data_IF_495880081268
#
_entry.id   IF_495880081268
#
_cell.length_a   1.000
_cell.length_b   1.000
_cell.length_c   1.000
_cell.angle_alpha   90.00
_cell.angle_beta   90.00
_cell.angle_gamma   90.00
#
_symmetry.space_group_name_H-M   'P 1'
#
loop_
_entity.id
_entity.type
_entity.pdbx_description
1 polymer ?
#
# COMPACT_ATOMS: atom_id res chain seq x y z
N UNK A 1 6.94 5.60 -18.79
CA UNK A 1 6.83 4.56 -17.96
C UNK A 1 5.18 3.54 -18.36
N UNK A 2 4.93 2.62 -18.05
CA UNK A 2 3.16 1.91 -18.74
C UNK A 2 2.01 2.47 -18.00
N UNK A 3 2.55 3.11 -16.82
CA UNK A 3 1.53 3.67 -16.23
C UNK A 3 0.28 4.57 -16.72
N UNK A 4 1.64 5.55 -17.30
CA UNK A 4 1.51 6.83 -17.90
C UNK A 4 0.39 6.77 -19.32
N UNK A 5 1.06 5.36 -20.10
CA UNK A 5 0.33 5.16 -21.21
C UNK A 5 -0.40 4.87 -21.08
N UNK A 6 -0.40 3.83 -19.87
CA UNK A 6 -1.76 3.38 -19.60
C UNK A 6 -3.59 4.29 -19.34
N UNK A 7 -2.89 5.36 -18.46
CA UNK A 7 -3.95 6.46 -17.99
C UNK A 7 -4.20 7.30 -19.36
N UNK A 8 -3.08 7.87 -20.25
CA UNK A 8 -3.48 8.09 -21.23
C UNK A 8 -4.62 7.47 -22.58
N UNK A 9 -4.36 5.84 -22.23
CA UNK A 9 -5.58 5.36 -23.31
C UNK A 9 -6.89 5.55 -22.51
N UNK A 10 -7.02 5.17 -20.92
CA UNK A 10 -8.05 5.40 -20.65
C UNK A 10 -8.86 5.93 -20.26
N UNK A 11 -8.41 7.20 -20.09
CA UNK A 11 -9.11 8.79 -19.47
C UNK A 11 -8.86 9.43 -21.16
N UNK A 12 -7.87 9.80 -22.07
CA UNK A 12 -7.42 10.99 -22.91
C UNK A 12 -7.21 11.46 -22.07
N UNK A 13 -7.52 13.11 -23.04
CA UNK A 13 -7.80 14.57 -22.36
C UNK A 13 -8.89 15.16 -21.13
N UNK A 14 -8.93 13.70 -20.40
CA UNK A 14 -9.93 13.99 -19.07
C UNK A 14 -9.37 14.16 -17.86
N UNK A 15 -7.97 13.99 -17.93
CA UNK A 15 -6.49 13.92 -16.95
C UNK A 15 -5.67 14.61 -17.57
N UNK A 16 -4.74 15.24 -16.18
CA UNK A 16 -3.37 15.69 -16.56
C UNK A 16 -2.34 14.63 -15.84
N UNK A 17 -1.46 13.91 -16.16
CA UNK A 17 -0.55 13.19 -15.64
C UNK A 17 0.73 14.12 -15.14
N UNK A 18 0.70 13.73 -13.68
CA UNK A 18 2.08 14.71 -13.31
C UNK A 18 2.92 13.06 -12.88
N UNK A 19 4.39 13.80 -13.53
CA UNK A 19 5.39 12.34 -13.09
C UNK A 19 5.98 12.80 -11.82
N UNK A 20 6.47 11.24 -11.27
CA UNK A 20 6.85 11.79 -9.38
C UNK A 20 7.70 12.74 -9.43
N UNK A 21 7.61 13.77 -8.40
CA UNK A 21 8.73 14.81 -7.95
C UNK A 21 8.39 14.70 -6.43
N UNK A 22 9.54 14.46 -5.76
CA UNK A 22 9.25 14.39 -4.22
C UNK A 22 8.17 15.45 -3.63
N UNK A 23 7.55 15.12 -2.45
CA UNK A 23 6.21 15.76 -1.90
C UNK A 23 6.91 17.40 -1.53
N UNK A 24 6.31 18.23 -1.65
CA UNK A 24 6.12 19.40 -0.88
C UNK A 24 6.16 20.54 -2.03
N UNK A 25 6.94 21.82 -2.14
CA UNK A 25 7.20 22.72 -2.83
C UNK A 25 7.55 22.66 -4.55
N UNK A 26 8.43 21.41 -5.03
CA UNK A 26 8.71 20.97 -5.70
C UNK A 26 7.31 20.39 -6.73
N UNK A 27 6.61 19.40 -5.88
CA UNK A 27 5.69 19.11 -6.36
C UNK A 27 4.40 20.11 -6.89
N UNK A 28 3.99 21.21 -6.04
CA UNK A 28 3.21 22.11 -6.35
C UNK A 28 3.26 22.87 -7.23
N UNK A 29 5.00 23.45 -7.47
CA UNK A 29 5.43 23.79 -8.72
C UNK A 29 5.29 22.96 -10.10
N UNK A 30 5.56 21.92 -10.13
CA UNK A 30 5.27 20.98 -11.43
C UNK A 30 3.70 20.78 -11.72
N UNK A 31 2.89 20.68 -11.07
CA UNK A 31 1.44 20.41 -10.63
C UNK A 31 1.06 21.69 -11.37
N UNK A 32 1.62 22.54 -11.18
CA UNK A 32 0.98 24.14 -11.58
C UNK A 32 1.51 23.95 -13.21
N UNK A 33 2.62 24.05 -13.50
CA UNK A 33 3.10 23.87 -15.03
C UNK A 33 2.48 23.27 -15.57
N UNK A 34 2.30 21.58 -15.17
CA UNK A 34 1.35 20.68 -15.80
C UNK A 34 0.04 21.56 -15.98
N UNK A 35 -0.70 22.01 -15.21
CA UNK A 35 -2.32 22.34 -15.48
C UNK A 35 -2.45 23.68 -16.44
N UNK A 36 -1.21 24.58 -16.50
CA UNK A 36 -0.86 25.68 -17.46
C UNK A 36 -0.67 24.50 -19.22
N UNK A 37 0.19 23.99 -19.33
CA UNK A 37 0.59 22.84 -20.10
C UNK A 37 -0.76 22.42 -20.91
N UNK A 38 -1.73 21.70 -19.50
CA UNK A 38 -3.21 21.33 -20.17
C UNK A 38 -4.30 22.41 -20.82
N UNK A 39 -4.02 23.77 -20.34
CA UNK A 39 -5.30 24.36 -20.78
C UNK A 39 -4.51 24.93 -21.97
N UNK A 40 -2.96 25.23 -22.20
CA UNK A 40 -2.59 25.51 -23.67
C UNK A 40 -3.00 24.46 -24.47
N UNK A 41 -3.00 23.50 -24.56
CA UNK A 41 -3.23 22.55 -24.91
C UNK A 41 -4.75 22.18 -25.51
N UNK A 42 -5.67 22.08 -24.47
CA UNK A 42 -6.79 21.64 -24.47
C UNK A 42 -8.12 22.77 -24.74
N UNK A 43 -7.55 24.00 -24.02
CA UNK A 43 -8.63 25.08 -24.22
C UNK A 43 -9.35 24.89 -22.92
N UNK A 44 -8.72 23.93 -22.24
CA UNK A 44 -10.40 23.55 -20.67
C UNK A 44 -9.63 24.39 -20.14
N UNK A 45 -10.63 24.83 -18.88
CA UNK A 45 -9.88 25.51 -17.76
C UNK A 45 -9.24 24.42 -16.19
N UNK A 46 -9.84 23.41 -16.82
CA UNK A 46 -9.40 22.04 -15.30
C UNK A 46 -9.62 20.90 -16.39
N UNK A 47 -9.28 19.93 -16.10
CA UNK A 47 -8.89 18.27 -16.36
C UNK A 47 -10.03 18.02 -15.49
N UNK A 48 -11.06 16.66 -14.85
CA UNK A 48 -11.52 15.77 -14.40
C UNK A 48 -10.77 15.70 -12.76
N UNK A 49 -9.48 14.81 -13.21
CA UNK A 49 -8.73 14.04 -12.58
C UNK A 49 -7.14 15.06 -12.96
N UNK A 50 -6.38 14.95 -12.00
CA UNK A 50 -4.80 14.82 -11.83
C UNK A 50 -4.32 13.95 -11.63
N UNK A 51 -3.17 13.00 -12.19
CA UNK A 51 -3.10 11.71 -11.68
C UNK A 51 -1.32 11.80 -11.37
N UNK A 52 -1.45 11.65 -10.29
CA UNK A 52 0.28 11.97 -9.65
C UNK A 52 0.76 10.71 -9.49
N UNK A 53 2.18 10.57 -10.48
CA UNK A 53 2.92 9.06 -10.52
C UNK A 53 2.93 8.42 -8.83
N UNK A 54 2.93 7.71 -8.78
CA UNK A 54 3.51 7.10 -7.12
C UNK A 54 3.13 8.01 -5.75
N UNK A 55 2.09 8.48 -6.30
CA UNK A 55 1.71 9.84 -5.45
C UNK A 55 0.29 9.79 -4.61
N UNK A 56 -0.54 9.95 -5.68
CA UNK A 56 -2.08 10.01 -6.01
C UNK A 56 -2.60 10.36 -6.69
N UNK A 57 -4.20 10.88 -6.71
CA UNK A 57 -4.67 10.95 -7.72
C UNK A 57 -5.54 12.52 -7.02
N UNK A 58 -5.75 13.70 -7.40
CA UNK A 58 -7.13 14.76 -7.12
C UNK A 58 -7.95 15.14 -8.26
N UNK A 59 -9.15 14.46 -7.29
CA UNK A 59 -10.30 14.94 -8.69
C UNK A 59 -10.89 16.61 -8.21
N UNK A 60 -11.34 17.24 -9.65
CA UNK A 60 -11.66 18.65 -9.70
C UNK A 60 -13.19 18.54 -10.18
N UNK A 61 -14.18 19.71 -9.97
CA UNK A 61 -15.19 19.88 -10.38
C UNK A 61 -15.51 21.39 -9.83
N UNK A 62 -16.63 22.09 -10.12
CA UNK A 62 -17.62 22.92 -9.26
C UNK A 62 -17.58 23.56 -8.64
N UNK A 63 -18.60 22.08 -8.30
CA UNK A 63 -19.04 22.13 -7.05
C UNK A 63 -19.10 20.33 -6.49
N UNK A 64 -19.87 20.09 -5.03
CA UNK A 64 -19.73 18.87 -4.75
C UNK A 64 -20.13 17.56 -5.53
N UNK A 65 -21.38 17.95 -6.19
CA UNK A 65 -21.60 17.00 -7.07
C UNK A 65 -20.91 16.74 -8.61
N UNK A 66 -20.15 17.32 -8.93
CA UNK A 66 -19.31 17.52 -10.11
C UNK A 66 -18.40 16.32 -9.63
N UNK A 67 -17.57 16.69 -8.67
CA UNK A 67 -16.31 16.43 -7.97
C UNK A 67 -17.02 14.71 -7.87
N UNK A 68 -18.33 14.68 -7.31
CA UNK A 68 -18.35 12.75 -7.13
C UNK A 68 -18.85 12.64 -8.19
N UNK A 69 -19.36 12.85 -9.49
CA UNK A 69 -19.67 12.63 -11.00
C UNK A 69 -18.65 12.06 -11.56
N UNK A 70 -17.70 13.23 -11.49
CA UNK A 70 -16.33 12.68 -12.52
C UNK A 70 -15.40 11.83 -11.33
N UNK A 71 -15.60 11.25 -10.45
CA UNK A 71 -15.14 10.26 -9.30
C UNK A 71 -15.50 9.15 -9.86
N UNK A 72 -16.73 8.99 -9.95
CA UNK A 72 -17.83 7.43 -10.62
C UNK A 72 -17.27 7.73 -11.91
N UNK A 73 -17.42 8.81 -12.72
CA UNK A 73 -16.49 8.31 -13.98
C UNK A 73 -15.31 7.87 -14.30
N UNK A 74 -14.40 8.26 -13.65
CA UNK A 74 -12.86 7.71 -13.54
C UNK A 74 -12.56 6.17 -13.01
N UNK A 75 -13.52 5.73 -11.99
CA UNK A 75 -13.77 4.67 -11.42
C UNK A 75 -14.87 3.49 -12.35
N UNK A 76 -15.50 3.92 -12.85
CA UNK A 76 -16.21 3.37 -14.16
C UNK A 76 -15.09 2.99 -15.06
N UNK A 77 -14.48 3.78 -15.48
CA UNK A 77 -13.28 3.70 -16.62
C UNK A 77 -12.69 2.58 -16.39
N UNK A 78 -11.71 2.73 -15.17
CA UNK A 78 -10.85 1.74 -14.57
C UNK A 78 -11.49 0.32 -14.10
N UNK A 79 -13.16 0.14 -13.92
CA UNK A 79 -13.53 -0.64 -13.90
C UNK A 79 -13.88 -1.99 -14.99
N UNK A 80 -13.84 -0.72 -16.39
CA UNK A 80 -14.11 -1.47 -17.54
C UNK A 80 -13.24 -1.64 -17.90
N UNK A 81 -11.76 -1.57 -17.70
CA UNK A 81 -10.27 -2.20 -18.01
C UNK A 81 -10.29 -3.39 -17.32
N UNK A 82 -10.41 -3.36 -15.67
CA UNK A 82 -10.16 -4.39 -15.07
C UNK A 82 -10.88 -5.32 -14.36
N UNK A 83 -12.35 -5.27 -14.77
CA UNK A 83 -13.57 -5.83 -14.55
C UNK A 83 -14.39 -4.95 -13.39
N UNK A 84 -15.82 -5.44 -13.13
CA UNK A 84 -16.28 -4.87 -12.12
C UNK A 84 -15.90 -5.20 -10.94
N UNK A 85 -15.23 -6.32 -10.52
CA UNK A 85 -14.94 -6.63 -9.09
C UNK A 85 -13.26 -6.46 -9.06
N UNK A 86 -12.66 -5.81 -9.59
CA UNK A 86 -11.48 -5.07 -9.40
C UNK A 86 -10.97 -4.63 -7.75
N UNK A 87 -12.02 -4.27 -7.25
CA UNK A 87 -11.60 -3.92 -5.55
C UNK A 87 -12.12 -5.04 -4.92
N UNK A 88 -12.34 -5.90 -5.19
CA UNK A 88 -12.74 -7.12 -3.96
C UNK A 88 -12.15 -8.80 -4.74
N UNK A 89 -11.44 -8.40 -6.12
CA UNK A 89 -10.76 -9.64 -6.95
C UNK A 89 -9.03 -9.70 -6.18
N UNK A 90 -9.36 -11.23 -5.45
CA UNK A 90 -8.08 -11.37 -5.08
C UNK A 90 -6.77 -11.36 -6.28
N UNK A 91 -5.44 -11.39 -5.31
CA UNK A 91 -4.48 -11.05 -6.94
C UNK A 91 -4.05 -12.68 -7.10
N UNK A 92 -4.50 -13.65 -5.98
CA UNK A 92 -3.77 -14.48 -6.20
C UNK A 92 -4.76 -16.37 -5.33
N UNK A 93 -4.07 -16.99 -5.08
CA UNK A 93 -4.91 -18.50 -5.22
C UNK A 93 -5.27 -17.81 -3.31
N UNK A 94 -6.72 -17.81 -2.95
CA UNK A 94 -6.94 -17.40 -1.36
C UNK A 94 -6.44 -18.85 -0.82
N UNK A 95 -5.69 -18.89 0.05
CA UNK A 95 -5.27 -20.65 0.68
C UNK A 95 -5.32 -20.10 2.03
N UNK A 96 -5.71 -20.85 3.05
CA UNK A 96 -5.67 -20.75 4.81
C UNK A 96 -4.92 -21.54 5.12
N UNK A 97 -4.10 -21.48 6.08
CA UNK A 97 -3.66 -23.00 7.20
C UNK A 97 -4.36 -23.28 7.85
N UNK A 98 -4.89 -24.84 8.03
CA UNK A 98 -5.25 -25.70 8.75
C UNK A 98 -5.74 -25.36 10.46
N UNK A 99 -4.69 -24.58 10.94
CA UNK A 99 -4.61 -23.90 12.16
C UNK A 99 -4.64 -22.26 12.13
N UNK A 100 -5.30 -21.72 11.01
CA UNK A 100 -4.85 -20.07 10.90
C UNK A 100 -5.50 -19.36 12.08
N UNK A 101 -6.70 -20.37 12.90
CA UNK A 101 -7.25 -19.13 14.10
C UNK A 101 -6.16 -19.74 15.40
N UNK A 102 -5.69 -20.71 15.26
CA UNK A 102 -4.55 -20.71 16.21
C UNK A 102 -3.11 -20.00 16.42
N UNK A 103 -3.13 -20.15 15.13
CA UNK A 103 -2.01 -19.13 14.96
C UNK A 103 -2.02 -17.49 14.99
N UNK A 104 -3.28 -17.14 15.25
CA UNK A 104 -3.85 -15.62 14.94
C UNK A 104 -3.43 -15.79 16.29
N UNK A 105 -4.28 -16.66 17.55
CA UNK A 105 -4.50 -16.11 19.02
C UNK A 105 -2.94 -16.22 19.38
N UNK A 106 -1.75 -16.61 18.71
CA UNK A 106 -0.17 -16.96 19.23
C UNK A 106 0.19 -15.49 18.50
N UNK A 107 0.17 -15.08 17.54
CA UNK A 107 0.80 -14.68 16.68
C UNK A 107 0.19 -13.04 17.27
N UNK A 108 -0.96 -12.60 17.17
CA UNK A 108 -1.27 -11.58 17.97
C UNK A 108 -0.71 -10.98 19.36
N UNK A 109 -1.16 -11.69 20.59
CA UNK A 109 -0.55 -11.31 21.67
C UNK A 109 1.03 -11.26 21.22
N UNK A 110 2.13 -11.82 20.66
CA UNK A 110 3.41 -12.09 20.44
C UNK A 110 3.70 -10.34 20.17
N UNK A 111 3.27 -10.43 18.69
CA UNK A 111 3.21 -9.19 18.82
C UNK A 111 3.53 -7.93 19.30
N UNK A 112 2.10 -7.45 19.80
CA UNK A 112 1.81 -6.25 20.38
C UNK A 112 3.04 -6.35 21.58
N UNK A 113 3.61 -7.65 22.15
CA UNK A 113 5.11 -7.57 23.13
C UNK A 113 6.22 -7.21 22.45
N UNK A 114 6.32 -8.10 20.90
CA UNK A 114 7.60 -8.04 20.38
C UNK A 114 7.80 -6.28 19.39
N UNK A 115 6.41 -5.82 19.28
CA UNK A 115 6.79 -4.50 18.58
C UNK A 115 6.65 -3.22 19.88
N UNK A 116 6.64 -3.68 20.73
CA UNK A 116 6.86 -2.95 21.98
C UNK A 116 8.29 -2.02 22.27
N UNK A 117 8.17 -0.34 22.29
CA UNK A 117 9.48 0.61 22.10
C UNK A 117 10.18 0.27 23.21
N UNK A 118 9.60 -0.20 24.62
CA UNK A 118 9.89 -0.40 25.80
C UNK A 118 9.34 -1.80 26.68
N UNK A 119 10.34 -2.82 26.88
CA UNK A 119 9.28 -4.42 27.33
C UNK A 119 8.68 -3.75 28.56
N UNK A 120 8.98 -3.02 29.47
CA UNK A 120 8.42 -2.72 30.32
C UNK A 120 6.96 -1.48 30.57
N UNK A 121 7.09 -1.05 28.88
CA UNK A 121 5.87 -0.20 28.64
C UNK A 121 4.67 -0.34 28.10
N UNK A 122 3.90 0.05 27.25
CA UNK A 122 2.77 0.09 26.85
C UNK A 122 3.05 -0.68 25.61
N UNK A 123 1.71 -2.26 25.82
CA UNK A 123 1.87 -3.06 24.34
C UNK A 123 1.34 -2.45 23.19
N UNK A 124 1.53 -2.63 22.22
CA UNK A 124 1.18 -1.87 20.83
C UNK A 124 -0.40 -2.72 20.75
N UNK A 125 -1.42 -2.02 20.15
CA UNK A 125 -2.32 -1.88 19.32
C UNK A 125 -2.10 -3.21 18.26
N UNK A 126 -2.67 -4.47 18.05
CA UNK A 126 -2.85 -5.00 16.57
C UNK A 126 -3.77 -5.01 15.90
N UNK A 127 -3.94 -4.65 15.09
CA UNK A 127 -5.40 -5.10 14.31
C UNK A 127 -5.27 -6.84 13.31
N UNK A 128 -5.99 -7.19 12.58
CA UNK A 128 -5.71 -8.59 11.97
C UNK A 128 -6.48 -8.11 11.00
N UNK A 129 -6.65 -8.92 9.46
CA UNK A 129 -7.54 -9.19 8.16
C UNK A 129 -7.10 -10.26 7.74
N UNK A 130 -7.89 -11.28 7.37
CA UNK A 130 -7.44 -12.11 6.60
C UNK A 130 -8.84 -12.61 5.36
N UNK A 131 -9.37 -11.09 5.17
CA UNK A 131 -9.90 -10.86 3.56
C UNK A 131 -9.63 -11.58 2.56
N UNK A 132 -10.07 -12.10 1.59
CA UNK A 132 -9.48 -12.63 0.15
C UNK A 132 -8.70 -11.62 -0.36
N UNK A 133 -8.95 -10.14 -0.34
CA UNK A 133 -7.73 -9.10 -0.65
C UNK A 133 -5.99 -9.75 -0.08
N UNK A 134 -6.16 -9.43 1.35
CA UNK A 134 -5.16 -9.81 2.19
C UNK A 134 -4.53 -11.50 1.50
N UNK A 135 -5.11 -12.06 2.08
CA UNK A 135 -5.13 -13.77 1.47
C UNK A 135 -4.46 -13.87 0.39
N UNK A 136 -5.06 -13.23 -0.59
CA UNK A 136 -4.99 -13.32 -2.71
C UNK A 136 -3.54 -12.84 -2.62
N UNK A 137 -2.75 -11.60 -1.90
CA UNK A 137 -1.55 -11.29 -2.41
C UNK A 137 -0.50 -12.37 -1.27
N UNK A 138 -0.85 -13.08 -0.32
CA UNK A 138 -0.33 -13.98 0.18
C UNK A 138 -0.09 -15.37 -0.31
N UNK A 139 -1.36 -15.43 -0.72
CA UNK A 139 -1.39 -16.94 -1.68
C UNK A 139 -0.25 -16.51 -3.19
N UNK A 140 -0.46 -15.57 -3.44
CA UNK A 140 0.33 -15.17 -4.79
C UNK A 140 1.22 -15.89 -4.98
N UNK A 141 1.74 -16.42 -6.48
CA UNK A 141 3.23 -16.97 -6.34
C UNK A 141 4.07 -15.99 -6.50
N UNK A 142 4.27 -14.67 -6.46
CA UNK A 142 4.99 -13.03 -6.87
C UNK A 142 5.04 -12.95 -5.82
N UNK A 143 3.93 -13.22 -4.71
CA UNK A 143 3.29 -12.23 -3.49
C UNK A 143 4.12 -11.29 -2.39
N UNK A 144 4.96 -12.66 -1.85
CA UNK A 144 6.26 -12.06 -1.09
C UNK A 144 7.20 -10.91 -2.35
N UNK A 145 7.55 -11.21 -3.24
CA UNK A 145 8.51 -10.26 -3.84
C UNK A 145 8.02 -9.30 -4.49
N UNK A 146 6.29 -9.15 -4.37
CA UNK A 146 5.32 -7.53 -4.88
C UNK A 146 5.77 -7.21 -3.08
N UNK A 147 4.95 -7.44 -2.33
CA UNK A 147 5.14 -6.98 -1.08
C UNK A 147 6.74 -6.11 -0.45
N UNK A 148 7.30 -7.14 -0.57
CA UNK A 148 8.76 -6.46 -0.32
C UNK A 148 9.49 -6.00 -1.37
N UNK A 149 9.23 -5.58 -2.29
CA UNK A 149 9.84 -4.94 -3.30
C UNK A 149 10.07 -3.71 -2.94
N UNK A 150 9.16 -2.98 -1.65
CA UNK A 150 9.36 -1.61 -1.71
C UNK A 150 7.72 -0.77 -1.99
N UNK A 151 7.94 0.57 -1.09
CA UNK A 151 6.75 1.49 -0.71
C UNK A 151 6.43 2.09 -2.62
N UNK A 152 5.05 2.25 -2.41
CA UNK A 152 4.52 2.38 -3.86
C UNK A 152 4.62 4.08 -3.71
N UNK A 153 4.37 4.25 -2.50
CA UNK A 153 3.83 5.87 -2.43
C UNK A 153 3.99 6.71 -0.82
N UNK A 154 4.51 8.31 -0.61
CA UNK A 154 4.33 8.12 0.41
C UNK A 154 3.73 7.96 1.89
N UNK A 155 2.27 8.12 1.55
CA UNK A 155 1.49 7.71 2.98
C UNK A 155 1.46 5.98 2.98
N UNK A 156 2.22 5.21 2.36
CA UNK A 156 2.43 3.58 2.17
C UNK A 156 3.94 4.13 3.77
N UNK A 157 4.69 4.32 3.24
CA UNK A 157 5.68 4.67 3.94
C UNK A 157 5.21 5.48 5.71
N UNK A 158 4.90 6.93 5.64
CA UNK A 158 4.19 7.36 6.91
C UNK A 158 3.97 6.25 7.56
N UNK A 159 1.96 5.99 6.97
CA UNK A 159 1.37 4.88 7.51
C UNK A 159 1.95 3.24 8.05
N UNK A 160 2.34 2.71 7.19
CA UNK A 160 2.98 1.60 6.88
C UNK A 160 4.14 0.99 7.20
N UNK A 161 5.33 1.98 7.15
CA UNK A 161 6.77 2.05 7.19
C UNK A 161 7.15 1.30 5.78
N UNK A 162 8.00 1.40 5.13
CA UNK A 162 8.81 1.24 3.85
C UNK A 162 8.23 -0.09 3.07
N UNK A 163 8.84 -1.37 4.29
CA UNK A 163 8.53 -2.26 4.39
C UNK A 163 7.83 -3.16 4.98
N UNK A 164 6.87 -4.37 4.48
CA UNK A 164 6.02 -4.85 5.79
C UNK A 164 7.00 -6.36 5.84
N UNK A 165 6.73 -6.91 7.44
CA UNK A 165 7.73 -7.94 7.37
C UNK A 165 7.06 -9.05 7.21
N UNK A 166 7.41 -10.49 6.40
CA UNK A 166 6.98 -11.60 5.85
C UNK A 166 7.45 -12.22 6.40
N UNK A 167 6.23 -13.87 7.46
CA UNK A 167 6.45 -14.31 7.74
C UNK A 167 5.86 -16.14 7.54
N UNK A 168 6.55 -16.87 7.83
CA UNK A 168 5.79 -18.18 7.16
C UNK A 168 6.07 -19.07 8.46
N UNK A 169 5.56 -19.25 8.99
CA UNK A 169 5.14 -20.25 10.15
C UNK A 169 5.40 -21.44 9.69
N UNK A 170 6.07 -22.53 10.33
CA UNK A 170 6.13 -23.87 10.57
C UNK A 170 5.48 -24.81 10.60
N UNK A 171 4.35 -26.12 10.38
CA UNK A 171 4.24 -26.77 10.50
C UNK A 171 4.50 -27.65 11.94
N UNK A 172 3.57 -27.60 12.92
CA UNK A 172 3.77 -28.47 14.08
C UNK A 172 4.80 -27.71 15.11
N UNK A 173 5.04 -26.53 14.65
CA UNK A 173 5.70 -25.46 15.71
C UNK A 173 5.27 -25.89 16.97
N UNK A 174 5.91 -25.72 18.01
CA UNK A 174 5.37 -25.16 19.57
C UNK A 174 5.39 -23.80 19.50
N UNK A 175 4.61 -23.10 20.57
CA UNK A 175 4.57 -21.68 21.10
C UNK A 175 6.04 -21.06 20.65
N UNK A 176 6.62 -21.72 21.87
CA UNK A 176 7.92 -20.98 22.57
C UNK A 176 9.28 -21.03 20.95
N UNK A 177 8.69 -21.59 20.21
CA UNK A 177 9.78 -21.81 18.71
C UNK A 177 9.40 -20.93 18.11
N UNK A 178 8.07 -20.55 17.63
CA UNK A 178 7.19 -19.82 16.77
C UNK A 178 7.67 -18.12 17.02
N UNK A 179 7.45 -17.81 18.11
CA UNK A 179 7.65 -16.74 19.08
C UNK A 179 9.10 -16.03 18.88
N UNK A 180 10.33 -17.31 19.39
CA UNK A 180 11.21 -16.95 19.31
C UNK A 180 11.47 -16.76 17.56
N UNK A 181 11.42 -16.94 16.83
CA UNK A 181 11.74 -17.26 15.43
C UNK A 181 10.92 -15.22 14.79
N UNK A 182 10.00 -15.66 15.30
CA UNK A 182 9.04 -14.42 15.12
C UNK A 182 9.99 -13.21 15.66
N UNK A 183 10.60 -13.42 16.78
CA UNK A 183 11.48 -11.97 17.48
C UNK A 183 12.51 -11.89 16.65
N UNK A 184 12.85 -13.08 16.11
CA UNK A 184 14.90 -12.98 15.06
C UNK A 184 14.19 -12.43 14.01
N UNK A 185 12.97 -12.75 13.43
CA UNK A 185 12.74 -12.06 11.80
C UNK A 185 12.36 -10.67 12.02
N UNK A 186 11.51 -9.93 13.27
CA UNK A 186 11.75 -8.94 13.57
C UNK A 186 12.99 -8.06 13.58
N UNK A 187 13.98 -8.49 14.78
CA UNK A 187 15.18 -7.80 14.76
C UNK A 187 16.03 -7.32 13.29
N UNK A 188 15.64 -8.51 12.55
CA UNK A 188 16.35 -8.98 11.25
C UNK A 188 15.75 -7.73 9.92
N UNK A 189 14.71 -7.64 10.27
CA UNK A 189 13.89 -6.79 9.43
C UNK A 189 14.35 -5.03 10.11
N UNK A 190 14.01 -4.85 11.84
CA UNK A 190 14.77 -3.56 12.08
C UNK A 190 15.93 -3.23 11.41
N UNK A 191 16.96 -4.52 11.65
CA UNK A 191 18.47 -3.92 10.99
C UNK A 191 18.23 -3.78 9.94
N UNK A 192 17.82 -4.13 8.58
CA UNK A 192 18.01 -4.44 7.69
C UNK A 192 16.89 -2.85 7.06
N UNK A 193 15.76 -2.42 7.56
CA UNK A 193 15.11 -1.21 7.26
C UNK A 193 14.92 -0.30 8.29
N UNK A 194 15.68 -0.54 9.70
CA UNK A 194 15.94 0.71 10.03
C UNK A 194 14.66 0.82 10.93
N UNK A 195 13.86 0.94 11.07
CA UNK A 195 12.06 0.68 11.65
C UNK A 195 11.66 -0.57 11.51
N UNK A 196 10.98 -0.82 13.10
CA UNK A 196 10.43 -1.96 12.98
C UNK A 196 8.86 -1.89 12.32
N UNK A 197 8.72 -3.52 11.89
CA UNK A 197 8.27 -3.73 10.82
C UNK A 197 6.60 -3.17 11.52
N UNK A 198 5.24 -1.96 11.24
CA UNK A 198 4.17 -1.62 11.53
C UNK A 198 3.47 -2.73 10.88
N UNK A 199 3.78 -3.39 9.58
CA UNK A 199 3.33 -4.53 8.85
C UNK A 199 3.41 -5.96 9.22
N UNK A 200 3.03 -7.03 9.02
CA UNK A 200 3.16 -8.60 9.01
C UNK A 200 2.37 -8.74 8.25
N UNK A 201 2.92 -9.38 7.40
CA UNK A 201 2.29 -10.18 6.24
C UNK A 201 2.59 -12.00 6.19
N UNK A 202 1.96 -12.84 7.58
CA UNK A 202 1.94 -14.18 7.70
C UNK A 202 1.13 -15.36 6.77
N UNK A 203 2.30 -16.02 6.15
CA UNK A 203 1.87 -16.99 5.40
C UNK A 203 0.37 -17.71 5.49
N UNK A 204 -0.65 -17.82 4.77
CA UNK A 204 -1.35 -18.55 4.75
C UNK A 204 -2.14 -18.23 6.19
N UNK A 205 -1.93 -17.28 6.83
CA UNK A 205 -2.71 -16.38 8.15
C UNK A 205 -3.83 -15.52 7.42
N UNK A 206 -2.78 -14.05 7.68
CA UNK A 206 -3.39 -12.90 7.06
C UNK A 206 -2.43 -12.18 7.54
N UNK A 207 -2.94 -10.70 7.63
CA UNK A 207 -2.03 -9.61 7.94
C UNK A 207 -2.35 -9.32 9.01
N UNK A 208 -0.99 -8.37 9.67
CA UNK A 208 -1.57 -7.87 11.15
C UNK A 208 -0.91 -6.93 10.99
N UNK A 209 -1.60 -5.11 11.44
CA UNK A 209 -0.78 -4.44 11.39
C UNK A 209 -0.81 -3.17 13.32
N UNK A 210 0.10 -3.22 13.45
CA UNK A 210 0.47 -2.40 14.66
C UNK A 210 0.95 -0.65 14.73
N UNK A 211 0.05 -0.68 15.84
CA UNK A 211 0.40 0.87 16.26
C UNK A 211 0.08 1.06 17.77
N UNK A 212 0.02 2.37 17.89
CA UNK A 212 0.19 2.79 19.56
C UNK A 212 -1.11 2.82 19.93
N UNK A 213 -2.58 2.75 19.43
CA UNK A 213 -3.84 3.40 19.67
C UNK A 213 -4.20 2.15 18.27
N UNK A 214 -5.53 2.13 18.49
CA UNK A 214 -6.62 1.72 17.34
C UNK A 214 -6.07 1.98 16.76
N UNK A 215 -6.43 3.54 16.67
CA UNK A 215 -6.84 4.67 14.86
C UNK A 215 -5.21 3.96 14.31
N UNK A 216 -4.17 3.75 14.88
CA UNK A 216 -2.96 4.26 14.38
C UNK A 216 -2.58 2.60 13.34
N UNK A 217 -3.23 2.08 14.27
CA UNK A 217 -3.01 0.12 14.07
C UNK A 217 -4.13 0.29 12.75
N UNK A 218 -5.77 0.60 12.70
CA UNK A 218 -6.83 0.04 11.96
C UNK A 218 -6.17 1.11 10.90
N UNK A 219 -5.72 2.26 10.93
CA UNK A 219 -5.17 3.01 9.87
C UNK A 219 -3.87 2.43 8.52
N UNK A 220 -3.00 1.74 9.27
CA UNK A 220 -1.54 1.09 8.45
C UNK A 220 -2.34 0.09 8.30
N UNK A 221 -3.17 -1.00 8.28
CA UNK A 221 -4.45 -1.78 8.12
C UNK A 221 -4.79 -1.58 6.73
N UNK A 222 -5.91 -0.80 6.75
CA UNK A 222 -6.79 -0.06 5.39
C UNK A 222 -5.84 0.66 4.61
N UNK A 223 -4.54 1.12 4.89
CA UNK A 223 -3.80 1.82 3.73
C UNK A 223 -2.95 0.78 3.50
N UNK A 224 -2.51 -0.68 4.06
CA UNK A 224 -2.04 -1.47 3.48
C UNK A 224 -3.16 -2.56 2.44
N UNK A 225 -4.07 -2.67 2.92
CA UNK A 225 -5.24 -3.51 2.22
C UNK A 225 -5.03 -2.38 0.53
N UNK A 226 -5.41 -1.35 0.79
CA UNK A 226 -5.18 -0.38 -0.78
C UNK A 226 -4.02 -0.48 -0.81
N UNK A 227 -2.77 -0.39 -1.00
CA UNK A 227 -1.70 -0.59 -1.42
C UNK A 227 -1.98 -2.50 -2.18
N UNK A 228 -2.33 -3.17 -1.62
CA UNK A 228 -2.78 -4.62 -2.43
C UNK A 228 -3.20 -4.19 -3.40
N UNK A 229 -4.71 -3.38 -3.11
CA UNK A 229 -5.60 -3.45 -4.20
C UNK A 229 -4.71 -2.54 -5.55
N UNK A 230 -4.10 -1.62 -5.13
CA UNK A 230 -3.25 -1.19 -6.11
C UNK A 230 -2.00 -2.25 -6.83
N UNK A 231 -1.50 -2.92 -5.93
CA UNK A 231 -0.93 -3.91 -6.78
C UNK A 231 -0.97 -4.81 -7.44
N UNK A 232 -2.40 -5.61 -6.81
CA UNK A 232 -3.66 -6.48 -7.84
C UNK A 232 -3.71 -5.66 -9.70
N UNK A 233 -4.07 -4.88 -8.88
CA UNK A 233 -4.42 -3.48 -10.10
C UNK A 233 -3.39 -3.41 -11.20
N UNK A 234 -1.89 -3.27 -11.16
CA UNK A 234 -1.01 -2.98 -11.60
C UNK A 234 -0.56 -4.11 -12.28
N UNK A 235 -0.40 -5.05 -11.49
CA UNK A 235 -0.41 -6.16 -12.24
C UNK A 235 -0.84 -6.86 -13.02
N UNK A 236 -2.47 -6.28 -13.15
CA UNK A 236 -3.56 -7.15 -14.19
C UNK A 236 -3.52 -6.20 -15.37
N UNK A 237 -3.11 -4.71 -15.10
CA UNK A 237 -3.04 -3.72 -16.76
C UNK A 237 -2.20 -4.06 -17.05
N UNK A 238 -0.61 -4.28 -16.72
CA UNK A 238 0.16 -4.46 -17.12
C UNK A 238 0.88 -6.16 -17.64
N UNK A 239 0.45 -6.90 -17.36
CA UNK A 239 0.45 -8.30 -17.15
C UNK A 239 1.71 -9.23 -16.78
N UNK A 240 1.63 -8.72 -15.59
CA UNK A 240 2.10 -9.80 -14.71
C UNK A 240 3.08 -8.81 -13.58
N UNK A 241 3.64 -9.09 -12.31
CA UNK A 241 4.58 -8.70 -11.36
C UNK A 241 4.97 -7.26 -11.64
N UNK A 242 5.68 -7.21 -12.62
CA UNK A 242 6.75 -6.03 -13.04
C UNK A 242 6.38 -4.64 -13.71
N UNK A 243 4.60 -5.19 -13.70
CA UNK A 243 4.13 -3.70 -13.83
C UNK A 243 3.98 -2.98 -12.44
N UNK A 244 4.40 -3.59 -11.78
CA UNK A 244 4.05 -2.52 -10.07
C UNK A 244 5.47 -1.70 -10.05
N UNK A 245 5.10 0.20 -10.22
CA UNK A 245 6.39 0.78 -9.77
C UNK A 245 6.33 1.15 -8.24
N UNK A 246 7.33 1.21 -8.00
CA UNK A 246 7.50 0.99 -6.28
C UNK A 246 8.86 2.70 -6.27
N UNK A 247 8.82 3.51 -5.47
CA UNK A 247 9.54 4.24 -4.81
C UNK A 247 10.96 3.74 -5.18
N UNK A 248 12.02 4.39 -5.46
CA UNK A 248 13.17 4.19 -5.42
C UNK A 248 13.87 4.51 -4.08
N UNK A 249 14.92 4.12 -3.56
CA UNK A 249 15.54 4.03 -2.81
C UNK A 249 15.93 5.75 -2.29
N UNK A 250 16.34 6.80 -2.84
CA UNK A 250 16.53 7.87 -2.83
C UNK A 250 15.25 8.55 -2.34
N UNK A 251 14.14 8.12 -2.91
CA UNK A 251 12.46 8.78 -3.16
C UNK A 251 12.06 8.33 -1.82
N UNK A 252 12.46 6.90 -1.61
CA UNK A 252 11.80 6.31 -0.13
C UNK A 252 12.48 7.07 1.42
N UNK A 253 13.49 7.29 1.08
CA UNK A 253 14.67 8.00 2.07
C UNK A 253 14.52 9.42 2.37
N UNK A 254 14.45 9.99 0.90
CA UNK A 254 13.82 11.10 1.77
C UNK A 254 12.19 11.75 2.12
N UNK A 255 11.14 11.10 2.17
CA UNK A 255 10.34 10.71 2.65
C UNK A 255 10.23 9.95 4.38
N UNK A 256 10.99 8.98 4.59
CA UNK A 256 11.90 8.70 5.79
C UNK A 256 12.46 9.86 6.40
N UNK A 257 12.77 10.61 6.09
CA UNK A 257 14.03 11.11 6.66
C UNK A 257 13.60 12.51 6.66
N UNK A 258 12.22 13.03 6.05
CA UNK A 258 11.57 14.18 6.15
C UNK A 258 10.84 14.45 7.43
N UNK A 259 11.00 15.46 8.42
CA UNK A 259 10.92 15.80 9.47
C UNK A 259 9.30 16.47 9.61
N UNK A 260 8.67 16.84 8.40
CA UNK A 260 7.00 16.67 8.32
C UNK A 260 6.37 15.85 8.40
N UNK A 261 6.49 14.49 7.80
CA UNK A 261 6.23 13.01 8.04
C UNK A 261 6.48 12.35 9.14
N UNK A 262 7.20 12.77 9.92
CA UNK A 262 7.92 11.89 11.13
C UNK A 262 7.31 11.91 12.30
N UNK A 263 5.67 12.35 12.12
CA UNK A 263 4.56 12.71 12.78
C UNK A 263 3.65 11.80 13.68
#
# INVERSE_FOLDING_TARGET
TGGQAAAEEIFGDDIVWVPYVDPGFILAQTLKHALEDYRARTGRKLAKAILMANHGLIVAGDDPERIRANTVELLQKIAARLGDDWQTKAMGTVTRAGDANGLVRRIGPALRALLAEDPAGPLKVVTFDDSDIALGLIGAEAGKAIACAGPMTPDQIVYCNSFPLWFEPKDGEDENALIARLRDAIDRHTSQTRFPPKVVLVQDVGLFAAGDDFKTADTAREVYLDAIKVMAGATRLGGGPGSVSYLTDRQRLFIEDWEFEAY
#
